data_IF_827439257493
#
_entry.id   IF_827439257493
#
_cell.length_a   1.000
_cell.length_b   1.000
_cell.length_c   1.000
_cell.angle_alpha   90.00
_cell.angle_beta   90.00
_cell.angle_gamma   90.00
#
_symmetry.space_group_name_H-M   'P 1'
#
loop_
_entity.id
_entity.type
_entity.pdbx_description
1 polymer ?
#
# COMPACT_ATOMS: atom_id res chain seq x y z
N UNK A 1 14.85 39.75 84.60
CA UNK A 1 14.07 39.62 83.28
C UNK A 1 15.34 39.10 82.17
N UNK A 2 14.77 37.74 81.87
CA UNK A 2 15.28 37.02 80.74
C UNK A 2 14.24 36.82 79.56
N UNK A 3 15.17 37.44 78.63
CA UNK A 3 13.81 37.38 77.30
C UNK A 3 14.56 35.95 76.56
N UNK A 4 13.18 35.86 76.27
CA UNK A 4 13.26 34.46 74.90
C UNK A 4 13.19 34.60 73.74
N UNK A 5 14.72 33.98 73.42
CA UNK A 5 14.15 34.46 71.78
C UNK A 5 14.03 32.88 71.07
N UNK A 6 12.73 32.85 70.42
CA UNK A 6 12.02 31.67 69.86
C UNK A 6 12.81 31.56 67.86
N UNK A 7 13.01 30.65 67.49
CA UNK A 7 13.84 30.60 66.48
C UNK A 7 12.86 30.50 65.41
N UNK A 8 12.14 31.39 63.98
CA UNK A 8 11.21 31.06 62.99
C UNK A 8 11.83 30.51 62.48
N UNK A 9 11.64 28.79 62.05
CA UNK A 9 12.06 28.09 61.03
C UNK A 9 11.18 28.55 59.82
N UNK A 10 12.06 29.50 58.55
CA UNK A 10 11.59 29.32 57.33
C UNK A 10 11.75 27.97 56.50
N UNK A 11 10.59 27.81 56.71
CA UNK A 11 10.20 26.39 55.39
C UNK A 11 10.38 26.41 54.21
N UNK A 12 11.66 26.32 53.27
CA UNK A 12 11.65 26.31 51.85
C UNK A 12 10.91 25.41 51.08
N UNK A 13 9.85 25.68 50.80
CA UNK A 13 8.96 24.78 49.55
C UNK A 13 9.61 24.52 48.58
N UNK A 14 10.47 23.22 47.89
CA UNK A 14 10.70 23.38 46.52
C UNK A 14 9.67 22.88 46.00
N UNK A 15 8.83 23.65 45.29
CA UNK A 15 8.15 22.39 44.27
C UNK A 15 9.05 22.27 43.17
N UNK A 16 9.21 20.95 43.06
CA UNK A 16 9.78 20.33 42.03
C UNK A 16 9.00 20.45 40.94
N UNK A 17 8.70 21.44 39.82
CA UNK A 17 8.02 20.99 38.83
C UNK A 17 8.60 19.87 38.20
N UNK A 18 7.85 18.75 38.17
CA UNK A 18 7.90 17.80 36.73
C UNK A 18 7.13 18.45 35.65
N UNK A 19 8.58 18.46 35.00
CA UNK A 19 8.68 19.00 33.25
C UNK A 19 8.04 17.80 32.57
N UNK A 20 6.45 18.03 32.80
CA UNK A 20 6.13 16.90 31.72
C UNK A 20 6.21 17.42 29.79
N UNK A 21 7.46 16.42 30.10
CA UNK A 21 8.17 16.71 28.37
C UNK A 21 6.56 16.24 27.78
N UNK A 22 6.15 17.06 26.92
CA UNK A 22 5.53 17.47 26.24
C UNK A 22 5.54 16.61 25.05
N UNK A 23 5.42 15.45 24.92
CA UNK A 23 5.63 14.19 24.09
C UNK A 23 4.64 14.34 22.51
N UNK A 24 4.71 15.12 21.91
CA UNK A 24 4.75 15.72 20.59
C UNK A 24 3.92 14.06 20.04
N UNK A 25 2.47 13.92 20.00
CA UNK A 25 1.61 12.65 19.55
C UNK A 25 2.24 12.06 18.58
N UNK A 26 2.26 11.02 18.68
CA UNK A 26 2.90 10.32 17.38
C UNK A 26 1.58 10.37 16.19
N UNK A 27 2.67 10.50 15.08
CA UNK A 27 1.97 10.98 13.57
C UNK A 27 1.11 9.25 13.30
N UNK A 28 -0.36 9.91 13.05
CA UNK A 28 -1.18 8.57 11.95
C UNK A 28 -0.30 8.54 10.96
N UNK A 29 -0.53 7.06 10.48
CA UNK A 29 -0.32 6.29 8.94
C UNK A 29 -1.37 5.94 8.49
N UNK A 30 -1.66 6.33 7.43
CA UNK A 30 -2.64 5.90 5.85
C UNK A 30 -1.55 5.29 5.15
N UNK A 31 -1.46 4.27 4.65
CA UNK A 31 -0.98 2.91 3.78
C UNK A 31 -1.74 2.68 2.93
N UNK A 32 -1.67 3.40 1.74
CA UNK A 32 -2.66 3.00 0.62
C UNK A 32 -1.63 2.16 -0.43
N UNK A 33 -2.41 1.22 -0.96
CA UNK A 33 -2.02 -0.06 -1.46
C UNK A 33 -2.43 -0.52 -2.39
N UNK A 34 -2.38 -0.04 -3.64
CA UNK A 34 -2.90 -0.65 -5.45
C UNK A 34 -2.64 -1.89 -5.78
N UNK A 35 -3.38 -2.46 -6.32
CA UNK A 35 -3.62 -3.82 -6.52
C UNK A 35 -2.92 -3.81 -7.91
N UNK A 36 -1.93 -4.39 -8.57
CA UNK A 36 -1.53 -4.46 -10.34
C UNK A 36 -0.73 -3.35 -10.90
N UNK A 37 -0.95 -2.09 -10.08
CA UNK A 37 -0.76 -1.12 -10.58
C UNK A 37 0.86 -0.92 -11.23
N UNK A 38 0.84 -0.73 -12.57
CA UNK A 38 2.16 -0.64 -13.12
C UNK A 38 3.08 0.54 -12.45
N UNK A 39 4.53 0.72 -12.60
CA UNK A 39 5.18 2.14 -12.42
C UNK A 39 4.85 2.92 -13.05
N UNK A 40 4.64 2.54 -14.72
CA UNK A 40 4.37 3.43 -16.02
C UNK A 40 2.73 4.01 -16.04
N UNK A 41 1.97 3.23 -14.75
CA UNK A 41 0.51 3.23 -14.93
C UNK A 41 -0.06 5.17 -14.58
N UNK A 42 1.10 5.89 -14.12
CA UNK A 42 0.77 6.91 -13.36
C UNK A 42 1.28 8.65 -14.29
N UNK A 43 0.64 10.07 -14.39
CA UNK A 43 0.34 10.28 -15.20
C UNK A 43 2.24 11.26 -14.96
N UNK A 44 2.62 11.00 -13.73
CA UNK A 44 4.16 11.50 -13.10
C UNK A 44 4.85 10.83 -13.54
N UNK A 45 4.69 9.42 -13.80
CA UNK A 45 6.03 8.43 -14.58
C UNK A 45 6.04 7.76 -15.97
N UNK A 46 5.38 8.95 -16.91
CA UNK A 46 4.81 8.95 -17.85
C UNK A 46 4.12 8.63 -18.67
N UNK A 47 2.41 7.91 -18.15
CA UNK A 47 1.91 7.65 -18.88
C UNK A 47 1.18 8.89 -19.53
N UNK A 48 0.60 9.09 -20.76
CA UNK A 48 0.12 10.17 -21.61
C UNK A 48 -1.63 9.64 -22.00
N UNK A 49 -2.40 8.24 -21.04
CA UNK A 49 -3.51 7.97 -21.58
C UNK A 49 -4.24 7.80 -20.34
N UNK A 50 -3.78 7.83 -19.25
CA UNK A 50 -3.64 7.27 -17.82
C UNK A 50 -4.12 8.63 -17.16
N UNK A 51 -4.57 9.21 -16.83
CA UNK A 51 -4.79 10.51 -15.78
C UNK A 51 -4.71 10.32 -14.08
N UNK A 52 -3.96 10.97 -13.53
CA UNK A 52 -3.54 10.31 -12.22
C UNK A 52 -3.29 12.05 -11.85
N UNK A 53 -3.96 13.46 -11.75
CA UNK A 53 -3.80 14.31 -10.97
C UNK A 53 -3.45 14.50 -9.66
N UNK A 54 -4.38 13.59 -8.82
CA UNK A 54 -3.87 13.37 -7.09
C UNK A 54 -2.86 12.88 -6.81
N UNK A 55 -2.47 11.74 -7.38
CA UNK A 55 -1.22 10.86 -7.59
C UNK A 55 -0.28 12.16 -7.61
N UNK A 56 -0.33 12.40 -8.73
CA UNK A 56 1.07 13.63 -9.08
C UNK A 56 1.12 14.71 -8.18
N UNK A 57 -0.31 14.80 -7.65
CA UNK A 57 -0.26 16.31 -6.55
C UNK A 57 0.49 15.40 -5.07
N UNK A 58 0.13 14.41 -5.01
CA UNK A 58 0.84 13.47 -4.08
C UNK A 58 2.38 13.59 -3.81
N UNK A 59 2.86 12.63 -5.34
CA UNK A 59 4.46 12.71 -5.50
C UNK A 59 5.15 14.29 -5.48
N UNK A 60 4.07 15.42 -5.78
CA UNK A 60 5.09 16.71 -5.83
C UNK A 60 5.15 17.14 -4.39
N UNK A 61 3.98 17.20 -3.15
CA UNK A 61 4.19 17.52 -2.03
C UNK A 61 5.01 16.19 -1.05
N UNK A 62 5.04 15.26 -1.69
CA UNK A 62 5.83 14.41 -0.78
C UNK A 62 7.75 14.04 -1.70
N UNK A 63 8.47 12.52 -1.20
CA UNK A 63 9.20 11.98 -1.77
C UNK A 63 8.42 11.01 -2.38
N UNK A 64 9.11 11.26 -4.05
CA UNK A 64 8.89 10.32 -4.76
C UNK A 64 10.15 9.09 -4.89
N UNK A 65 10.19 8.33 -4.96
CA UNK A 65 11.22 7.10 -5.58
C UNK A 65 11.15 6.22 -6.47
N UNK A 66 12.45 6.68 -7.47
CA UNK A 66 11.56 6.29 -8.81
C UNK A 66 12.87 5.21 -9.10
N UNK A 67 13.04 4.76 -8.02
CA UNK A 67 13.81 2.91 -7.66
C UNK A 67 12.91 2.22 -6.77
N UNK A 68 11.90 2.16 -7.20
CA UNK A 68 11.23 1.42 -5.85
C UNK A 68 10.44 -0.31 -6.30
N UNK A 69 10.59 -1.12 -5.46
CA UNK A 69 10.63 -2.73 -5.63
C UNK A 69 9.47 -3.32 -5.00
N UNK A 70 8.74 -3.85 -5.66
CA UNK A 70 8.33 -5.05 -4.61
C UNK A 70 9.06 -6.32 -4.27
N UNK A 71 8.71 -6.87 -3.52
CA UNK A 71 9.80 -7.96 -3.26
C UNK A 71 9.23 -9.58 -3.36
N UNK A 72 8.17 -9.84 -4.67
CA UNK A 72 8.00 -10.43 -5.65
C UNK A 72 6.73 -9.94 -6.31
N UNK A 73 7.43 -10.26 -7.64
CA UNK A 73 6.21 -9.85 -8.62
C UNK A 73 4.49 -10.38 -8.61
N UNK A 74 4.00 -11.02 -7.73
CA UNK A 74 2.88 -11.70 -7.15
C UNK A 74 2.20 -11.17 -5.88
N UNK A 75 1.31 -10.83 -5.85
CA UNK A 75 0.57 -10.43 -4.43
C UNK A 75 1.10 -10.66 -3.05
N UNK A 76 0.57 -12.53 -2.75
CA UNK A 76 0.54 -12.69 -1.38
C UNK A 76 1.91 -12.60 -0.68
N UNK A 77 3.19 -12.81 -1.71
CA UNK A 77 4.33 -13.00 -0.98
C UNK A 77 4.68 -11.38 -1.06
N UNK A 78 4.59 -10.77 -2.04
CA UNK A 78 5.10 -9.18 -1.92
C UNK A 78 4.05 -8.26 -0.51
N UNK A 79 3.06 -8.68 -0.72
CA UNK A 79 2.15 -8.49 0.48
C UNK A 79 2.60 -8.50 1.97
N UNK A 80 2.94 -9.81 1.98
CA UNK A 80 3.56 -10.56 3.11
C UNK A 80 4.75 -9.94 3.64
N UNK A 81 5.80 -9.94 2.49
CA UNK A 81 6.97 -9.16 2.70
C UNK A 81 6.76 -8.04 2.87
N UNK A 82 6.06 -6.76 2.87
CA UNK A 82 6.19 -5.48 3.23
C UNK A 82 5.11 -5.63 4.89
N UNK A 83 4.49 -6.20 4.92
CA UNK A 83 3.63 -6.51 6.62
C UNK A 83 4.55 -7.09 7.93
N UNK A 84 5.55 -7.85 6.84
CA UNK A 84 6.82 -8.56 8.17
C UNK A 84 7.89 -7.88 7.98
N UNK A 85 8.22 -7.10 6.94
CA UNK A 85 9.83 -6.70 6.78
C UNK A 85 10.98 -7.93 6.52
N UNK A 86 10.25 -8.86 6.09
CA UNK A 86 11.27 -10.32 5.43
C UNK A 86 11.09 -10.38 4.11
N UNK A 87 12.26 -10.92 3.41
CA UNK A 87 11.58 -11.62 2.31
C UNK A 87 11.14 -12.96 1.68
N UNK A 88 9.75 -13.14 0.95
CA UNK A 88 9.41 -14.23 0.84
C UNK A 88 9.92 -15.60 1.14
N UNK A 89 11.23 -15.64 0.52
CA UNK A 89 11.74 -17.13 0.82
C UNK A 89 11.94 -17.26 2.37
N UNK A 90 12.12 -16.20 3.22
CA UNK A 90 11.92 -16.47 4.67
C UNK A 90 11.11 -17.05 5.10
N UNK A 91 9.75 -16.26 5.00
CA UNK A 91 8.62 -16.33 5.17
C UNK A 91 7.76 -17.88 5.06
N UNK A 92 8.56 -18.56 3.93
CA UNK A 92 8.48 -19.90 3.21
C UNK A 92 6.71 -19.01 2.28
N UNK A 93 6.52 -17.79 1.83
CA UNK A 93 5.50 -17.43 1.50
C UNK A 93 5.98 -17.08 0.00
N UNK A 94 6.06 -17.71 -0.80
CA UNK A 94 7.21 -17.26 -2.17
C UNK A 94 6.43 -17.33 -3.29
N UNK A 95 4.52 -17.61 -3.55
CA UNK A 95 3.85 -17.51 -4.53
C UNK A 95 2.56 -16.93 -4.44
N UNK A 96 1.83 -16.72 -5.37
CA UNK A 96 -0.02 -16.00 -4.89
C UNK A 96 -0.25 -17.17 -4.09
N UNK A 97 -1.44 -17.07 -3.26
CA UNK A 97 -2.27 -17.76 -2.55
C UNK A 97 -3.23 -18.58 -3.70
N UNK A 98 -2.90 -19.83 -4.23
CA UNK A 98 -4.19 -19.87 -5.21
C UNK A 98 -5.17 -20.55 -4.21
N UNK A 99 -5.76 -20.63 -3.75
CA UNK A 99 -6.77 -21.34 -2.78
C UNK A 99 -6.58 -22.78 -2.29
N UNK A 100 -7.03 -23.49 -3.28
CA UNK A 100 -6.85 -25.22 -3.38
C UNK A 100 -5.93 -25.88 -4.18
N UNK A 101 -5.44 -24.75 -5.00
CA UNK A 101 -4.24 -25.33 -6.32
C UNK A 101 -3.06 -25.46 -5.58
N UNK A 102 -2.89 -25.45 -4.17
CA UNK A 102 -1.15 -24.86 -4.16
C UNK A 102 -0.16 -25.19 -4.15
N UNK A 103 -0.05 -26.72 -4.72
CA UNK A 103 1.23 -27.81 -5.57
C UNK A 103 0.71 -28.38 -6.38
N UNK A 104 1.91 -28.71 -7.06
CA UNK A 104 2.14 -29.89 -7.99
C UNK A 104 3.07 -30.10 -8.81
N UNK A 105 3.24 -31.35 -9.48
CA UNK A 105 3.47 -31.51 -11.04
C UNK A 105 2.65 -30.73 -12.00
N UNK A 106 3.29 -30.19 -12.41
CA UNK A 106 2.17 -29.45 -13.81
C UNK A 106 2.38 -30.31 -15.08
N UNK A 107 1.34 -30.72 -15.43
CA UNK A 107 1.52 -31.77 -16.81
C UNK A 107 2.43 -31.12 -17.53
N UNK A 108 3.95 -31.36 -18.31
CA UNK A 108 4.63 -30.63 -19.37
C UNK A 108 5.66 -29.70 -18.38
N UNK A 109 5.55 -30.12 -17.67
CA UNK A 109 6.72 -29.20 -16.89
C UNK A 109 8.06 -30.03 -16.43
N UNK A 110 8.95 -29.45 -16.61
CA UNK A 110 10.20 -29.35 -15.90
C UNK A 110 10.63 -29.68 -14.83
N UNK A 111 10.02 -28.28 -13.97
CA UNK A 111 10.60 -28.39 -12.47
C UNK A 111 8.48 -28.65 -11.64
N UNK A 112 8.96 -28.92 -10.84
CA UNK A 112 7.47 -28.54 -9.57
C UNK A 112 7.58 -27.73 -8.65
N UNK A 113 6.47 -26.73 -8.81
CA UNK A 113 6.70 -25.88 -7.59
C UNK A 113 7.35 -26.48 -5.90
N UNK A 114 7.93 -26.15 -5.25
CA UNK A 114 8.12 -26.35 -3.68
C UNK A 114 6.78 -25.80 -3.27
N UNK A 115 6.64 -26.76 -1.86
CA UNK A 115 5.29 -26.35 -0.74
C UNK A 115 5.84 -25.03 -0.18
N UNK A 116 4.60 -24.03 -0.51
CA UNK A 116 4.76 -22.54 0.38
C UNK A 116 3.65 -22.60 1.24
N UNK A 117 3.72 -21.31 2.40
CA UNK A 117 2.60 -21.28 3.01
C UNK A 117 1.37 -20.75 2.20
N UNK A 118 -0.06 -21.15 2.92
CA UNK A 118 -1.04 -20.60 2.05
C UNK A 118 -1.83 -19.79 3.25
N UNK A 119 -1.20 -19.14 4.18
CA UNK A 119 -1.58 -17.91 5.14
C UNK A 119 0.12 -17.74 5.31
N UNK A 120 -0.05 -16.08 5.84
CA UNK A 120 0.53 -15.20 6.51
C UNK A 120 0.94 -16.51 8.35
N UNK A 121 2.03 -16.98 8.78
CA UNK A 121 2.40 -17.80 9.72
C UNK A 121 1.80 -16.21 11.19
N UNK A 122 1.77 -16.91 11.98
CA UNK A 122 0.79 -16.22 13.25
C UNK A 122 2.20 -16.04 14.15
N UNK A 123 3.43 -16.50 13.95
CA UNK A 123 4.83 -16.19 14.66
C UNK A 123 5.13 -15.26 13.83
N UNK A 124 4.67 -14.58 12.59
CA UNK A 124 5.22 -13.02 12.21
C UNK A 124 5.07 -12.01 13.49
N UNK A 125 5.59 -11.11 13.72
CA UNK A 125 5.04 -9.64 14.18
C UNK A 125 4.52 -9.03 13.41
N UNK A 126 3.34 -8.83 12.53
CA UNK A 126 3.13 -7.83 11.09
C UNK A 126 3.29 -6.42 11.96
N UNK A 127 3.31 -5.64 10.81
CA UNK A 127 3.38 -4.00 10.59
C UNK A 127 2.43 -3.59 11.33
N UNK A 128 0.80 -4.27 11.86
CA UNK A 128 -0.08 -3.81 12.32
C UNK A 128 -0.34 -3.96 13.91
N UNK A 129 0.65 -5.24 14.17
CA UNK A 129 0.28 -5.82 15.60
C UNK A 129 1.70 -4.68 16.02
N UNK A 130 2.58 -4.83 15.56
CA UNK A 130 3.70 -3.45 15.69
C UNK A 130 3.24 -2.29 16.25
N UNK A 131 2.18 -1.51 15.55
CA UNK A 131 1.17 -0.18 15.81
C UNK A 131 0.66 -0.84 16.52
N UNK A 132 -0.25 -1.58 17.10
CA UNK A 132 -1.31 -1.57 18.29
C UNK A 132 -0.46 -1.94 19.17
N UNK A 133 0.89 -2.66 19.25
CA UNK A 133 1.34 -2.96 20.24
C UNK A 133 1.77 -1.44 21.44
N UNK A 134 2.23 -0.66 20.15
CA UNK A 134 2.62 0.69 20.80
C UNK A 134 1.47 1.66 20.84
N UNK A 135 0.32 1.44 20.71
CA UNK A 135 -1.03 2.55 21.57
C UNK A 135 -1.75 2.66 20.47
N UNK A 136 -1.68 2.55 19.20
CA UNK A 136 -2.28 2.80 18.11
C UNK A 136 -3.50 2.02 18.01
N UNK A 137 -4.66 2.79 16.99
CA UNK A 137 -5.68 2.03 16.49
C UNK A 137 -5.48 1.50 15.55
N UNK A 138 -5.46 0.27 14.84
CA UNK A 138 -5.38 -0.35 13.35
C UNK A 138 -6.33 -0.74 13.01
N UNK A 139 -6.84 -0.04 11.47
CA UNK A 139 -8.21 0.01 10.39
C UNK A 139 -7.82 -0.85 9.32
N UNK A 140 -7.89 -1.57 8.55
CA UNK A 140 -7.98 -1.95 7.30
C UNK A 140 -8.90 -2.13 6.29
N UNK A 141 -8.58 -1.80 5.14
CA UNK A 141 -9.64 -1.73 4.17
C UNK A 141 -9.36 -2.29 2.94
N UNK A 142 -10.38 -3.45 2.47
CA UNK A 142 -9.62 -4.15 1.26
C UNK A 142 -8.80 -5.13 1.13
N UNK A 143 -8.24 -5.34 0.09
CA UNK A 143 -7.68 -7.05 -0.11
C UNK A 143 -6.75 -6.87 1.06
N UNK A 144 -6.88 -8.44 1.40
CA UNK A 144 -5.76 -9.14 2.55
C UNK A 144 -4.90 -10.00 1.47
N UNK A 145 -5.66 -11.30 0.95
CA UNK A 145 -4.96 -12.11 0.37
C UNK A 145 -3.86 -12.92 0.91
N UNK A 146 -3.97 -13.06 2.37
CA UNK A 146 -3.01 -13.61 3.35
C UNK A 146 -3.68 -14.35 3.76
N UNK A 147 -4.57 -15.37 3.90
CA UNK A 147 -5.08 -16.53 4.62
C UNK A 147 -6.08 -17.31 3.30
N UNK A 148 -5.85 -18.72 4.20
CA UNK A 148 -6.53 -19.65 3.27
C UNK A 148 -7.81 -20.10 3.72
N UNK A 149 -8.20 -19.59 5.33
CA UNK A 149 -9.66 -19.24 6.48
C UNK A 149 -9.21 -18.22 6.86
N UNK A 150 -10.50 -18.17 7.87
CA UNK A 150 -10.82 -17.10 8.71
C UNK A 150 -9.94 -16.57 9.83
N UNK A 151 -9.30 -18.11 10.36
CA UNK A 151 -8.18 -17.57 10.80
C UNK A 151 -7.06 -17.02 10.68
N UNK A 152 -7.05 -16.99 9.91
CA UNK A 152 -6.21 -15.66 9.49
C UNK A 152 -6.35 -14.55 9.04
N UNK A 153 -7.22 -13.74 8.84
CA UNK A 153 -7.92 -12.89 8.42
C UNK A 153 -6.88 -11.54 9.22
N UNK A 154 -7.26 -10.10 8.61
CA UNK A 154 -6.73 -9.10 9.30
C UNK A 154 -6.63 -9.30 10.93
N UNK A 155 -7.85 -9.07 11.48
CA UNK A 155 -8.38 -9.37 12.91
C UNK A 155 -7.41 -9.99 13.58
N UNK A 156 -6.51 -11.12 13.27
CA UNK A 156 -5.47 -12.27 13.82
C UNK A 156 -4.44 -11.21 13.28
N UNK A 157 -4.03 -10.79 12.39
CA UNK A 157 -3.00 -10.36 12.46
C UNK A 157 -2.64 -8.94 12.74
N UNK A 158 -3.45 -7.98 13.48
CA UNK A 158 -3.35 -7.11 14.97
C UNK A 158 -4.16 -6.05 14.01
N UNK A 159 -5.07 -6.30 13.10
CA UNK A 159 -6.28 -5.41 12.91
C UNK A 159 -7.07 -5.12 14.09
N UNK A 160 -7.53 -3.85 14.28
CA UNK A 160 -8.62 -3.86 15.65
C UNK A 160 -10.01 -3.98 14.79
N UNK A 161 -10.20 -3.31 13.27
CA UNK A 161 -11.08 -3.34 12.47
C UNK A 161 -10.49 -3.88 11.17
N UNK A 162 -11.48 -4.51 10.32
CA UNK A 162 -11.45 -5.35 9.21
C UNK A 162 -12.58 -5.18 8.27
N UNK A 163 -12.44 -4.25 7.26
CA UNK A 163 -13.38 -4.07 6.06
C UNK A 163 -12.98 -4.77 4.67
N UNK A 164 -13.27 -5.35 4.64
CA UNK A 164 -13.44 -6.75 3.36
C UNK A 164 -12.48 -7.46 2.84
N UNK A 165 -11.46 -7.31 3.84
CA UNK A 165 -9.82 -8.41 4.47
C UNK A 165 -10.48 -9.75 4.73
N UNK A 166 -9.90 -10.56 3.62
CA UNK A 166 -10.52 -12.18 3.48
C UNK A 166 -9.36 -13.01 2.83
N UNK A 167 -9.61 -14.17 2.25
CA UNK A 167 -8.38 -15.21 1.74
C UNK A 167 -8.74 -14.42 0.15
N UNK A 168 -9.58 -13.87 -0.51
CA UNK A 168 -9.68 -13.26 -1.65
C UNK A 168 -8.70 -12.53 -2.43
N UNK A 169 -8.13 -13.22 -3.63
CA UNK A 169 -6.99 -12.46 -4.34
C UNK A 169 -7.91 -11.39 -5.05
N UNK A 170 -9.16 -11.25 -5.13
CA UNK A 170 -9.66 -10.43 -6.27
C UNK A 170 -10.85 -9.80 -5.46
N UNK A 171 -12.19 -9.31 -6.51
CA UNK A 171 -13.08 -8.82 -6.48
C UNK A 171 -14.01 -10.07 -6.34
N UNK A 172 -15.06 -10.68 -5.68
CA UNK A 172 -15.33 -12.03 -5.44
C UNK A 172 -16.64 -11.91 -6.63
N UNK A 173 -17.51 -10.92 -6.53
CA UNK A 173 -18.73 -10.62 -7.74
C UNK A 173 -18.03 -9.73 -9.02
N UNK A 174 -16.99 -8.87 -8.47
CA UNK A 174 -16.48 -7.38 -9.58
C UNK A 174 -16.53 -6.45 -8.33
N UNK A 175 -16.48 -5.11 -8.95
CA UNK A 175 -16.50 -3.96 -8.59
C UNK A 175 -17.54 -3.49 -8.09
N UNK A 176 -18.79 -3.51 -8.90
CA UNK A 176 -19.96 -2.91 -8.24
C UNK A 176 -20.76 -4.00 -7.30
N UNK A 177 -21.75 -3.52 -6.65
CA UNK A 177 -22.34 -4.02 -5.28
C UNK A 177 -24.02 -4.52 -5.92
N UNK A 178 -24.35 -5.72 -5.60
CA UNK A 178 -23.37 -6.64 -4.58
C UNK A 178 -22.18 -7.47 -4.81
N UNK A 179 -20.98 -7.01 -3.38
CA UNK A 179 -19.81 -7.23 -3.62
C UNK A 179 -19.33 -8.66 -3.56
N UNK A 180 -20.27 -9.33 -2.55
CA UNK A 180 -20.26 -10.82 -2.46
C UNK A 180 -19.07 -10.97 -1.19
N UNK A 181 -18.77 -9.98 -0.85
CA UNK A 181 -17.52 -10.28 -0.05
C UNK A 181 -18.08 -10.29 1.57
N UNK A 182 -17.71 -11.76 2.42
CA UNK A 182 -17.92 -12.28 3.83
C UNK A 182 -17.44 -10.76 5.00
N UNK A 183 -16.60 -9.68 4.62
CA UNK A 183 -16.05 -9.50 5.34
C UNK A 183 -16.57 -7.65 4.97
N UNK A 184 -17.23 -7.34 4.27
CA UNK A 184 -17.96 -6.29 3.55
C UNK A 184 -19.25 -6.04 3.31
N UNK A 185 -20.31 -5.36 4.09
CA UNK A 185 -21.69 -5.51 4.04
C UNK A 185 -21.91 -4.73 2.43
N UNK A 186 -23.05 -5.84 1.62
CA UNK A 186 -23.43 -4.74 0.81
C UNK A 186 -23.88 -3.28 0.74
N UNK A 187 -23.46 -2.71 -0.29
CA UNK A 187 -24.05 -1.13 -0.12
C UNK A 187 -25.02 -0.93 -1.27
N UNK A 188 -25.89 0.21 -1.61
CA UNK A 188 -26.79 -0.03 -2.83
C UNK A 188 -26.51 -0.85 -4.23
N UNK A 189 -27.38 -0.58 -5.02
CA UNK A 189 -27.21 -1.30 -6.24
C UNK A 189 -25.86 -0.42 -6.95
N UNK A 190 -24.99 -1.24 -7.50
CA UNK A 190 -24.27 -0.50 -8.44
C UNK A 190 -23.48 0.64 -7.84
N UNK A 191 -22.84 0.53 -6.39
CA UNK A 191 -21.96 1.44 -5.75
C UNK A 191 -20.46 0.70 -5.82
N UNK A 192 -19.44 1.96 -6.07
CA UNK A 192 -18.49 1.41 -6.88
C UNK A 192 -17.39 0.70 -6.13
N UNK A 193 -17.16 -0.35 -5.17
CA UNK A 193 -16.00 -0.99 -4.61
C UNK A 193 -15.07 -0.22 -4.14
N UNK A 194 -13.84 0.92 -4.87
CA UNK A 194 -13.20 1.54 -5.03
C UNK A 194 -13.76 2.87 -4.02
N UNK A 195 -14.97 3.27 -4.17
CA UNK A 195 -15.68 4.33 -3.76
C UNK A 195 -15.95 3.94 -2.25
N UNK A 196 -16.62 2.58 -2.11
CA UNK A 196 -16.87 2.04 -1.10
C UNK A 196 -16.00 2.23 0.46
N UNK A 197 -14.57 1.50 -0.38
CA UNK A 197 -13.55 1.07 0.74
C UNK A 197 -12.74 2.91 1.30
N UNK A 198 -12.88 3.48 0.31
CA UNK A 198 -12.22 5.15 0.84
C UNK A 198 -13.55 5.48 0.96
N UNK A 199 -14.51 5.85 1.51
CA UNK A 199 -15.53 5.81 2.08
C UNK A 199 -15.91 5.29 3.66
N UNK A 200 -15.27 4.26 4.22
CA UNK A 200 -15.36 3.36 4.75
C UNK A 200 -13.82 4.00 5.47
N UNK A 201 -12.50 4.74 4.95
CA UNK A 201 -11.36 5.21 5.59
C UNK A 201 -11.61 6.57 6.10
N UNK A 202 -12.57 7.03 5.16
CA UNK A 202 -12.78 8.74 4.89
C UNK A 202 -13.83 8.65 6.75
N UNK A 203 -14.50 7.87 6.81
CA UNK A 203 -15.46 7.76 8.01
C UNK A 203 -14.64 7.73 9.25
N UNK A 204 -14.34 6.75 9.46
CA UNK A 204 -12.84 6.15 10.35
C UNK A 204 -12.31 7.48 10.72
N UNK A 205 -11.39 8.10 9.89
CA UNK A 205 -10.91 9.20 10.14
C UNK A 205 -11.35 10.45 10.61
N UNK A 206 -12.65 10.63 10.32
CA UNK A 206 -13.58 12.01 10.61
C UNK A 206 -14.18 11.67 11.83
N UNK A 207 -14.32 10.78 12.64
CA UNK A 207 -14.10 10.65 13.91
C UNK A 207 -13.19 10.95 15.17
N UNK A 208 -13.71 11.61 16.00
CA UNK A 208 -12.56 12.40 17.38
C UNK A 208 -11.76 10.68 17.18
N UNK A 209 -10.60 10.71 17.66
CA UNK A 209 -9.75 9.86 17.83
C UNK A 209 -9.03 10.40 19.19
N UNK A 210 -8.63 9.20 20.51
CA UNK A 210 -8.11 9.48 21.09
C UNK A 210 -6.61 8.99 21.36
N UNK A 211 -6.65 7.89 20.48
CA UNK A 211 -5.08 7.88 19.75
C UNK A 211 -5.05 7.49 18.17
N UNK A 212 -3.37 7.54 18.18
CA UNK A 212 -3.13 7.41 16.72
C UNK A 212 -3.50 6.72 15.82
N UNK A 213 -3.49 6.21 14.56
CA UNK A 213 -4.14 5.38 14.34
C UNK A 213 -3.26 5.02 12.73
N UNK A 214 -3.50 3.74 12.55
CA UNK A 214 -2.76 3.09 11.23
C UNK A 214 -3.37 2.69 10.58
N UNK A 215 -3.86 2.93 9.43
CA UNK A 215 -5.00 2.89 8.38
C UNK A 215 -4.10 1.87 7.42
N UNK A 216 -4.43 0.48 6.98
CA UNK A 216 -3.80 -0.28 5.82
C UNK A 216 -5.22 0.37 4.57
N UNK A 217 -5.28 0.94 3.84
CA UNK A 217 -6.32 0.74 2.76
C UNK A 217 -5.26 0.22 1.78
N UNK A 218 -6.03 -1.10 1.40
CA UNK A 218 -5.44 -2.11 0.67
C UNK A 218 -6.22 -2.33 -0.85
N UNK A 219 -6.28 -1.59 -1.83
CA UNK A 219 -7.53 -1.56 -2.90
C UNK A 219 -7.49 -2.84 -3.47
N UNK A 220 -8.32 -3.47 -4.21
CA UNK A 220 -8.61 -3.93 -5.14
C UNK A 220 -7.84 -3.59 -6.14
N UNK A 221 -8.38 -2.78 -6.36
CA UNK A 221 -7.68 -1.19 -7.94
C UNK A 221 -6.62 -1.88 -8.28
N UNK A 222 -5.97 -2.03 -9.37
CA UNK A 222 -6.63 -2.14 -10.65
C UNK A 222 -6.73 -3.47 -11.01
N UNK A 223 -6.79 -4.67 -10.74
CA UNK A 223 -6.26 -6.04 -10.46
C UNK A 223 -8.45 -6.43 -11.22
N UNK A 224 -8.28 -7.37 -12.31
CA UNK A 224 -9.09 -8.02 -12.79
C UNK A 224 -10.25 -8.20 -11.97
N UNK A 225 -11.31 -8.46 -12.38
CA UNK A 225 -12.16 -7.82 -13.73
C UNK A 225 -11.88 -6.74 -14.01
N UNK A 226 -11.91 -6.02 -15.44
CA UNK A 226 -11.85 -4.58 -15.80
C UNK A 226 -13.47 -3.92 -15.68
N UNK A 227 -13.66 -3.49 -15.06
CA UNK A 227 -14.78 -2.83 -14.19
C UNK A 227 -15.11 -1.28 -13.47
N UNK A 228 -15.30 -0.47 -14.25
CA UNK A 228 -15.43 0.67 -13.83
C UNK A 228 -16.81 1.52 -14.17
N UNK A 229 -16.86 3.03 -13.65
CA UNK A 229 -18.12 3.80 -13.77
C UNK A 229 -18.29 3.88 -15.47
N UNK A 230 -19.29 3.84 -16.22
CA UNK A 230 -19.34 3.88 -17.10
C UNK A 230 -19.07 5.13 -18.22
N UNK A 231 -19.61 6.54 -17.58
CA UNK A 231 -18.89 7.64 -18.08
C UNK A 231 -17.16 7.76 -18.22
N UNK A 232 -16.88 7.10 -17.18
CA UNK A 232 -15.24 7.51 -16.95
C UNK A 232 -14.88 6.75 -18.48
N UNK A 233 -15.49 5.27 -18.95
CA UNK A 233 -15.30 4.55 -19.86
C UNK A 233 -15.56 5.18 -21.03
N UNK A 234 -16.26 5.88 -20.95
CA UNK A 234 -16.97 6.78 -21.88
C UNK A 234 -15.54 7.76 -22.54
N UNK A 235 -15.41 8.65 -21.57
CA UNK A 235 -14.24 9.19 -21.46
C UNK A 235 -12.99 9.38 -21.80
N UNK A 236 -12.12 7.62 -22.11
CA UNK A 236 -11.27 7.38 -22.44
C UNK A 236 -11.27 6.39 -23.85
N UNK A 237 -12.58 6.23 -23.93
CA UNK A 237 -12.85 5.80 -25.53
C UNK A 237 -12.99 6.94 -26.84
N UNK A 238 -13.92 8.34 -25.85
CA UNK A 238 -12.98 9.23 -26.54
C UNK A 238 -11.44 9.97 -26.54
N UNK A 239 -10.90 9.62 -25.83
CA UNK A 239 -9.55 9.71 -25.59
C UNK A 239 -8.84 9.09 -26.75
N UNK A 240 -9.67 7.50 -26.42
CA UNK A 240 -8.86 6.46 -27.55
C UNK A 240 -9.39 7.65 -28.95
N UNK A 241 -10.34 7.52 -29.31
CA UNK A 241 -10.74 8.14 -30.66
C UNK A 241 -9.78 8.81 -31.31
N UNK A 242 -9.45 9.75 -30.54
CA UNK A 242 -8.20 10.99 -31.23
C UNK A 242 -6.61 10.34 -31.05
N UNK A 243 -6.05 9.69 -30.66
CA UNK A 243 -5.20 8.78 -30.46
C UNK A 243 -4.80 8.49 -31.90
N UNK A 244 -3.50 8.41 -32.28
CA UNK A 244 -3.00 7.89 -33.57
C UNK A 244 -2.67 6.40 -33.10
N UNK A 245 -3.68 5.76 -34.17
CA UNK A 245 -3.67 4.35 -34.07
C UNK A 245 -2.09 3.48 -33.90
N UNK A 246 -1.74 2.44 -33.03
CA UNK A 246 -0.63 1.84 -33.01
C UNK A 246 -0.68 0.90 -33.96
N UNK A 247 0.09 0.12 -34.84
CA UNK A 247 0.38 -0.60 -36.14
C UNK A 247 -0.24 -1.66 -35.39
N UNK A 248 0.36 -1.97 -33.93
CA UNK A 248 -0.11 -3.34 -33.09
C UNK A 248 0.01 -2.82 -32.13
N UNK A 249 -1.11 -3.70 -30.80
CA UNK A 249 -1.19 -3.29 -29.64
C UNK A 249 -0.56 -4.24 -29.47
N UNK A 250 0.05 -5.10 -29.81
CA UNK A 250 1.14 -6.57 -28.88
C UNK A 250 2.16 -7.10 -29.84
N UNK A 251 2.98 -7.66 -29.30
CA UNK A 251 4.03 -8.36 -29.95
C UNK A 251 4.12 -9.79 -29.24
N UNK A 252 4.16 -10.92 -29.73
CA UNK A 252 4.46 -12.23 -29.39
C UNK A 252 5.90 -12.54 -29.28
N UNK A 253 6.13 -12.87 -27.82
CA UNK A 253 7.76 -13.02 -27.53
C UNK A 253 7.52 -14.52 -27.07
N UNK A 254 8.33 -15.59 -27.59
CA UNK A 254 8.26 -17.14 -27.17
C UNK A 254 6.23 -17.56 -27.04
N UNK A 255 5.63 -17.80 -26.15
CA UNK A 255 4.89 -18.42 -25.78
C UNK A 255 4.07 -17.13 -25.27
N UNK A 256 4.48 -15.86 -24.61
CA UNK A 256 3.91 -14.54 -23.80
C UNK A 256 3.40 -13.76 -25.29
N UNK A 257 2.77 -12.81 -25.11
CA UNK A 257 2.02 -11.91 -25.55
C UNK A 257 2.35 -10.69 -24.71
N UNK A 258 3.22 -9.31 -25.00
CA UNK A 258 3.38 -8.21 -24.67
C UNK A 258 2.55 -6.89 -25.06
N UNK A 259 2.04 -6.49 -24.13
CA UNK A 259 1.11 -5.49 -24.74
C UNK A 259 2.03 -3.75 -24.83
N UNK A 260 2.36 -3.48 -25.89
CA UNK A 260 2.75 -2.07 -26.26
C UNK A 260 2.51 -1.10 -26.30
N UNK A 261 0.91 -0.68 -26.03
CA UNK A 261 0.63 0.37 -25.88
C UNK A 261 -0.66 0.41 -24.62
N UNK A 262 -0.86 1.36 -23.71
CA UNK A 262 -2.07 1.82 -23.02
C UNK A 262 -2.90 2.32 -23.91
N UNK A 263 -4.13 1.34 -24.18
CA UNK A 263 -5.19 1.66 -24.59
C UNK A 263 -6.70 1.06 -24.39
N UNK A 264 -6.73 0.54 -23.04
CA UNK A 264 -7.74 -0.06 -22.79
C UNK A 264 -8.37 1.00 -22.01
N UNK A 265 -10.11 1.65 -22.65
CA UNK A 265 -10.67 2.54 -21.72
C UNK A 265 -11.19 2.07 -20.27
N UNK A 266 -11.62 0.46 -19.80
CA UNK A 266 -12.12 0.38 -18.48
C UNK A 266 -10.86 0.37 -17.76
N UNK A 267 -9.27 -0.27 -18.05
CA UNK A 267 -8.56 -0.02 -16.89
C UNK A 267 -7.98 1.43 -16.75
N UNK A 268 -8.13 2.54 -18.11
CA UNK A 268 -7.83 3.64 -17.60
C UNK A 268 -8.94 4.10 -16.55
N UNK A 269 -9.98 3.98 -16.60
CA UNK A 269 -11.21 4.48 -15.86
C UNK A 269 -11.13 3.75 -14.40
N UNK A 270 -10.53 2.68 -14.24
CA UNK A 270 -10.31 2.35 -12.88
C UNK A 270 -8.98 3.06 -12.17
N UNK A 271 -8.24 3.48 -13.11
CA UNK A 271 -6.93 4.18 -12.54
C UNK A 271 -7.10 5.64 -12.36
N UNK A 272 -8.34 5.97 -12.88
CA UNK A 272 -8.89 7.37 -12.68
C UNK A 272 -9.25 7.66 -11.07
N UNK A 273 -10.50 6.01 -11.30
CA UNK A 273 -11.13 5.99 -9.99
C UNK A 273 -10.60 5.81 -8.67
N UNK A 274 -9.11 5.29 -8.57
CA UNK A 274 -8.10 5.14 -7.70
C UNK A 274 -7.61 6.22 -7.43
N UNK A 275 -7.58 6.97 -8.75
CA UNK A 275 -6.67 8.57 -7.88
C UNK A 275 -7.52 9.49 -7.59
N UNK A 276 -8.49 9.18 -7.94
CA UNK A 276 -10.23 10.49 -7.48
C UNK A 276 -10.26 10.06 -5.59
N UNK A 277 -10.28 8.90 -5.45
CA UNK A 277 -10.42 8.40 -4.47
C UNK A 277 -9.24 8.50 -3.50
N UNK A 278 -7.89 8.74 -3.97
CA UNK A 278 -6.89 8.97 -2.75
C UNK A 278 -7.09 10.61 -2.86
N UNK A 279 -7.34 11.51 -3.93
CA UNK A 279 -7.42 12.86 -4.19
C UNK A 279 -8.68 13.01 -2.49
N UNK A 280 -9.52 12.62 -2.57
CA UNK A 280 -11.11 12.91 -1.64
C UNK A 280 -10.42 12.14 -0.12
N UNK A 281 -9.41 11.22 -0.19
CA UNK A 281 -9.03 10.79 1.26
C UNK A 281 -7.96 12.35 1.45
N UNK A 282 -7.08 12.30 0.75
CA UNK A 282 -6.28 13.73 0.67
C UNK A 282 -6.98 14.91 1.46
N UNK A 283 -7.95 15.28 0.78
CA UNK A 283 -8.86 16.43 1.28
C UNK A 283 -9.46 16.46 2.34
N UNK A 284 -9.94 15.28 2.63
CA UNK A 284 -10.45 14.78 4.23
C UNK A 284 -9.70 14.88 5.19
N UNK A 285 -7.99 14.91 4.84
CA UNK A 285 -7.38 14.78 5.81
C UNK A 285 -6.65 16.08 6.51
N UNK A 286 -7.25 17.09 5.01
CA UNK A 286 -6.80 18.57 4.84
C UNK A 286 -7.76 19.48 5.54
N UNK A 287 -8.91 18.66 4.93
CA UNK A 287 -10.10 19.75 6.01
C UNK A 287 -10.30 19.41 7.55
N UNK A 288 -9.57 17.95 7.87
CA UNK A 288 -10.02 17.79 9.18
C UNK A 288 -8.56 18.29 10.29
N UNK A 289 -8.31 19.03 9.42
CA UNK A 289 -6.58 19.14 10.36
C UNK A 289 -5.59 18.06 10.58
N UNK A 290 -5.92 16.99 9.69
CA UNK A 290 -4.84 15.93 10.30
C UNK A 290 -3.33 15.84 9.13
N UNK A 291 -3.05 16.50 8.29
CA UNK A 291 -2.59 17.00 6.98
C UNK A 291 -0.97 16.47 7.63
N UNK A 292 -0.32 17.40 8.76
CA UNK A 292 0.34 17.54 9.34
C UNK A 292 0.61 16.43 10.43
N UNK A 293 -0.13 15.96 10.92
CA UNK A 293 -0.26 14.78 11.91
C UNK A 293 0.17 13.75 11.12
N UNK A 294 -0.25 13.42 10.01
CA UNK A 294 -0.40 11.31 9.58
C UNK A 294 0.89 11.39 8.19
N UNK A 295 1.42 10.97 8.14
CA UNK A 295 2.50 10.37 7.40
C UNK A 295 1.32 9.34 6.65
N UNK A 296 0.95 9.56 4.77
CA UNK A 296 0.64 8.89 3.48
C UNK A 296 1.88 7.98 3.14
N UNK A 297 1.50 7.00 2.96
CA UNK A 297 2.16 6.10 1.90
C UNK A 297 1.51 5.70 0.71
N UNK A 298 1.99 5.89 -0.61
CA UNK A 298 1.38 4.99 -1.74
C UNK A 298 2.12 4.39 -2.50
N UNK A 299 1.95 2.86 -2.95
CA UNK A 299 2.98 2.10 -3.95
C UNK A 299 1.78 0.76 -3.99
N UNK A 300 2.12 0.18 -4.76
CA UNK A 300 1.87 -1.23 -5.32
C UNK A 300 2.37 -2.00 -5.16
N UNK A 301 1.30 -3.74 -4.69
CA UNK A 301 2.00 -4.81 -4.83
C UNK A 301 2.84 -5.38 -5.53
N UNK A 302 2.84 -5.28 -6.54
CA UNK A 302 3.31 -5.87 -8.06
C UNK A 302 3.44 -5.14 -9.20
N UNK A 303 4.36 -5.12 -10.09
CA UNK A 303 3.85 -4.42 -11.58
C UNK A 303 2.85 -4.52 -12.36
N UNK A 304 2.33 -3.60 -13.18
CA UNK A 304 1.11 -3.85 -14.27
C UNK A 304 1.07 -5.01 -14.98
N UNK A 305 -0.12 -5.49 -14.87
CA UNK A 305 -0.13 -7.31 -16.18
C UNK A 305 -0.20 -6.95 -17.60
N UNK A 306 0.82 -6.77 -17.99
CA UNK A 306 1.67 -6.56 -19.38
C UNK A 306 2.03 -7.46 -20.15
N UNK A 307 1.69 -8.92 -19.81
CA UNK A 307 2.23 -9.87 -20.27
C UNK A 307 1.25 -11.07 -20.26
N UNK A 308 0.83 -12.08 -20.64
CA UNK A 308 0.19 -13.05 -20.76
C UNK A 308 0.46 -14.22 -21.67
N UNK A 309 -0.12 -15.72 -22.15
CA UNK A 309 -0.11 -16.48 -22.54
C UNK A 309 -1.12 -16.04 -23.89
N UNK A 310 -2.09 -15.15 -23.50
CA UNK A 310 -3.26 -14.64 -24.28
C UNK A 310 -3.52 -13.13 -24.46
N UNK A 311 -3.88 -12.49 -25.07
CA UNK A 311 -4.05 -11.02 -25.33
C UNK A 311 -5.39 -10.57 -24.49
N UNK A 312 -5.93 -11.40 -24.09
CA UNK A 312 -7.43 -11.22 -22.82
C UNK A 312 -7.69 -10.72 -21.71
N UNK A 313 -6.53 -11.18 -21.56
CA UNK A 313 -6.40 -10.33 -20.06
C UNK A 313 -4.63 -9.57 -19.52
N UNK A 314 -4.09 -8.32 -21.03
CA UNK A 314 -3.65 -7.87 -20.54
C UNK A 314 -3.88 -6.32 -20.31
N UNK A 315 -4.23 -6.00 -19.80
CA UNK A 315 -4.55 -4.37 -19.23
C UNK A 315 -4.02 -3.05 -19.78
N UNK A 316 -2.55 -3.63 -19.21
CA UNK A 316 -1.90 -2.47 -19.47
C UNK A 316 -0.26 -2.70 -20.18
N UNK A 317 0.28 -1.61 -20.58
CA UNK A 317 1.79 -1.89 -20.70
C UNK A 317 2.45 -1.17 -20.06
N UNK A 318 4.23 -1.85 -19.69
CA UNK A 318 4.57 -1.03 -18.78
C UNK A 318 5.80 -1.11 -19.52
N UNK A 319 5.60 -0.81 -20.94
CA UNK A 319 6.83 -0.32 -21.39
C UNK A 319 7.55 1.75 -21.11
N UNK A 320 8.80 1.44 -21.44
CA UNK A 320 10.28 0.96 -21.64
C UNK A 320 10.39 -0.36 -20.39
N UNK A 321 9.76 -0.53 -19.33
CA UNK A 321 10.06 -2.42 -18.83
C UNK A 321 9.83 -3.24 -18.97
N UNK A 322 10.84 -4.26 -18.90
CA UNK A 322 10.63 -5.43 -19.50
C UNK A 322 9.70 -6.52 -18.82
N UNK A 323 8.57 -6.83 -19.08
CA UNK A 323 7.84 -7.71 -18.91
C UNK A 323 6.46 -7.08 -17.83
N UNK A 324 5.83 -7.64 -16.82
CA UNK A 324 4.63 -7.39 -16.13
C UNK A 324 4.91 -8.03 -14.68
N UNK A 325 3.71 -8.46 -14.41
CA UNK A 325 3.01 -9.48 -13.36
C UNK A 325 3.27 -10.61 -13.30
N UNK A 326 3.68 -11.48 -12.68
CA UNK A 326 4.26 -12.72 -12.26
C UNK A 326 5.97 -12.90 -12.92
N UNK A 327 6.76 -11.99 -13.47
CA UNK A 327 8.10 -12.16 -14.04
C UNK A 327 9.05 -10.86 -12.79
N UNK A 328 10.19 -11.78 -12.87
CA UNK A 328 11.23 -10.84 -11.95
C UNK A 328 12.00 -9.63 -13.09
N UNK A 329 11.45 -9.16 -14.37
CA UNK A 329 12.01 -7.84 -14.70
C UNK A 329 11.11 -7.03 -13.99
N UNK A 330 11.99 -5.54 -14.57
CA UNK A 330 11.39 -4.60 -13.74
C UNK A 330 9.88 -4.29 -14.08
N UNK A 331 9.70 -4.69 -15.09
CA UNK A 331 8.19 -4.53 -15.39
C UNK A 331 6.86 -5.49 -14.59
N UNK A 332 7.76 -6.12 -13.95
CA UNK A 332 6.94 -6.88 -12.59
C UNK A 332 7.04 -6.39 -11.73
N UNK A 333 8.16 -6.07 -11.24
CA UNK A 333 8.53 -5.63 -9.77
C UNK A 333 8.93 -4.12 -9.27
N UNK A 334 9.00 -3.43 -10.44
CA UNK A 334 9.20 -2.09 -10.32
C UNK A 334 8.05 -1.43 -10.03
N UNK A 335 7.43 -0.65 -8.83
CA UNK A 335 6.36 -0.23 -8.63
C UNK A 335 6.24 1.62 -8.07
N UNK A 336 5.25 2.18 -8.44
CA UNK A 336 5.20 3.73 -7.78
C UNK A 336 5.60 3.35 -6.75
N UNK A 337 6.26 4.57 -5.76
CA UNK A 337 6.33 4.62 -4.28
C UNK A 337 6.72 6.24 -4.01
N UNK A 338 5.42 6.84 -3.04
CA UNK A 338 5.34 8.20 -2.71
C UNK A 338 5.53 8.21 -1.25
N UNK A 339 6.00 9.07 -0.55
CA UNK A 339 5.85 9.13 1.23
C UNK A 339 5.80 10.44 1.25
N UNK A 340 4.62 11.08 1.55
CA UNK A 340 4.17 12.38 2.17
C UNK A 340 4.33 12.11 3.72
N UNK A 341 4.37 13.44 4.44
CA UNK A 341 4.45 14.08 5.63
C UNK A 341 4.35 15.47 5.91
N UNK A 342 3.31 15.92 5.68
CA UNK A 342 3.38 17.66 5.38
C UNK A 342 4.05 17.91 6.66
N UNK A 343 4.61 19.59 6.47
CA UNK A 343 5.51 20.34 7.64
C UNK A 343 6.72 19.61 8.31
N UNK A 344 6.68 17.87 7.97
CA UNK A 344 7.96 16.97 8.38
C UNK A 344 8.67 17.10 7.53
N UNK A 345 8.30 16.86 6.71
CA UNK A 345 9.10 15.85 5.00
C UNK A 345 9.56 17.13 4.27
N UNK A 346 10.50 17.32 3.35
CA UNK A 346 10.09 18.58 2.41
C UNK A 346 9.80 18.02 0.94
N UNK A 347 8.23 18.46 0.67
CA UNK A 347 7.64 18.04 -0.48
C UNK A 347 8.58 18.31 -2.05
N UNK A 348 8.31 18.25 -3.21
CA UNK A 348 9.20 17.80 -4.48
C UNK A 348 10.57 17.30 -4.66
N UNK A 349 10.83 16.39 -3.65
CA UNK A 349 12.25 14.89 -3.63
C UNK A 349 11.61 14.36 -4.67
N UNK A 350 12.65 14.26 -5.18
CA UNK A 350 12.73 12.84 -6.31
C UNK A 350 14.06 11.79 -5.83
N UNK A 351 13.49 10.52 -5.34
CA UNK A 351 14.92 10.10 -4.88
C UNK A 351 15.15 9.03 -5.81
N UNK A 352 16.63 8.77 -6.03
CA UNK A 352 16.76 7.41 -6.91
C UNK A 352 17.22 6.53 -5.95
N UNK A 353 17.30 6.42 -5.04
CA UNK A 353 17.65 5.30 -3.76
C UNK A 353 17.00 4.20 -4.33
N UNK A 354 17.49 2.90 -4.52
CA UNK A 354 16.74 1.75 -4.47
C UNK A 354 15.94 1.72 -3.18
N UNK A 355 14.79 1.36 -3.16
CA UNK A 355 14.34 0.77 -1.94
C UNK A 355 13.56 -0.66 -2.15
N UNK A 356 12.81 -1.33 -1.24
CA UNK A 356 11.55 -2.86 -1.88
C UNK A 356 10.60 -2.46 -0.59
N UNK A 357 10.00 -3.20 -0.68
CA UNK A 357 8.87 -3.73 0.12
C UNK A 357 9.24 -3.66 1.88
N UNK A 358 9.99 -4.49 1.84
CA UNK A 358 10.49 -4.73 3.47
C UNK A 358 10.88 -3.63 3.49
N UNK A 359 11.39 -2.60 3.72
CA UNK A 359 12.02 -1.29 3.86
C UNK A 359 10.99 -0.75 4.48
N UNK A 360 9.65 -0.70 4.22
CA UNK A 360 8.42 -0.25 4.69
C UNK A 360 8.08 -0.23 6.05
N UNK A 361 8.16 -1.41 6.95
CA UNK A 361 8.15 -1.78 8.19
C UNK A 361 9.26 -1.43 9.00
N UNK A 362 10.53 -1.35 8.87
CA UNK A 362 11.45 -0.13 9.75
C UNK A 362 11.18 0.85 9.73
N UNK A 363 10.77 1.48 8.42
CA UNK A 363 10.81 2.98 8.33
C UNK A 363 9.67 3.19 9.07
N UNK A 364 8.37 2.84 8.69
CA UNK A 364 7.09 3.30 9.29
C UNK A 364 7.67 3.39 10.93
N UNK A 365 8.34 2.55 11.04
CA UNK A 365 8.07 2.22 13.03
C UNK A 365 9.56 3.68 13.37
N UNK A 366 10.07 4.07 12.66
CA UNK A 366 11.48 4.93 12.69
C UNK A 366 10.76 6.30 12.64
N UNK A 367 10.01 6.64 11.78
CA UNK A 367 8.92 8.05 11.50
C UNK A 367 8.38 8.02 12.55
N UNK A 368 7.26 6.97 13.14
CA UNK A 368 6.94 7.51 14.26
C UNK A 368 7.07 7.37 15.48
N UNK A 369 8.94 7.43 15.86
CA UNK A 369 9.27 6.90 17.03
C UNK A 369 9.20 6.23 18.02
N UNK A 370 8.40 4.81 16.90
CA UNK A 370 8.26 3.94 17.88
C UNK A 370 9.63 2.34 17.83
N UNK A 371 9.94 1.76 18.95
CA UNK A 371 11.09 0.70 19.04
C UNK A 371 10.70 -0.09 17.61
N UNK A 372 12.46 -0.36 17.16
CA UNK A 372 12.34 -0.94 16.17
C UNK A 372 12.27 -2.44 16.76
N UNK A 373 12.12 -3.38 15.67
CA UNK A 373 11.84 -4.76 16.09
C UNK A 373 12.93 -5.61 15.18
N UNK A 374 14.13 -5.48 15.19
CA UNK A 374 15.15 -5.91 14.05
C UNK A 374 15.16 -7.25 13.95
N UNK A 375 14.87 -8.23 15.22
CA UNK A 375 14.64 -9.60 14.95
C UNK A 375 13.17 -10.00 14.02
N UNK A 376 12.20 -9.06 13.59
CA UNK A 376 11.28 -9.37 13.02
C UNK A 376 11.31 -8.74 11.36
N UNK A 377 11.71 -7.39 11.12
CA UNK A 377 11.73 -6.68 10.09
C UNK A 377 13.38 -6.97 9.82
N UNK A 378 13.86 -7.94 9.59
CA UNK A 378 15.41 -8.73 9.51
C UNK A 378 15.59 -8.34 7.96
N UNK A 379 14.96 -7.95 6.92
CA UNK A 379 15.55 -7.80 5.64
C UNK A 379 14.98 -6.32 5.01
N UNK A 380 14.65 -5.68 6.10
CA UNK A 380 14.11 -4.07 5.81
C UNK A 380 14.93 -3.35 6.34
N UNK A 381 15.37 -2.17 5.89
CA UNK A 381 15.99 -1.13 6.53
C UNK A 381 15.30 0.19 6.06
N UNK A 382 14.88 1.47 7.32
CA UNK A 382 14.82 2.52 7.54
C UNK A 382 15.44 2.98 6.11
N UNK A 383 14.15 3.92 5.71
CA UNK A 383 14.30 4.90 4.75
C UNK A 383 14.21 6.36 5.50
N UNK A 384 14.16 6.81 6.63
CA UNK A 384 14.14 7.86 7.11
C UNK A 384 15.43 8.65 6.74
N UNK A 385 16.38 8.16 7.24
CA UNK A 385 17.90 9.18 6.58
C UNK A 385 17.66 9.45 5.30
N UNK A 386 16.74 8.96 4.24
CA UNK A 386 16.93 9.29 2.99
C UNK A 386 15.58 9.81 2.70
N UNK A 387 14.55 9.82 3.38
CA UNK A 387 13.32 11.00 3.52
C UNK A 387 13.79 12.14 4.09
N UNK A 388 15.13 12.48 4.92
CA UNK A 388 15.67 13.82 5.62
C UNK A 388 16.48 13.94 5.00
N UNK A 389 16.77 13.70 3.52
CA UNK A 389 18.01 14.34 2.60
C UNK A 389 19.70 13.65 2.73
N UNK A 390 19.72 12.37 3.44
CA UNK A 390 20.97 11.87 3.32
C UNK A 390 20.86 10.35 2.51
N UNK A 391 21.49 9.08 3.31
CA UNK A 391 21.91 8.19 2.16
C UNK A 391 21.37 6.83 3.34
N UNK A 392 21.12 6.38 2.34
CA UNK A 392 20.66 4.55 3.00
C UNK A 392 21.86 3.67 2.91
N UNK A 393 22.07 3.48 4.12
CA UNK A 393 22.93 2.37 4.39
C UNK A 393 22.10 1.21 4.39
N UNK A 394 22.80 0.02 3.47
CA UNK A 394 22.14 -1.62 3.60
C UNK A 394 23.52 -2.25 4.34
N UNK A 395 23.02 -3.20 5.22
CA UNK A 395 24.14 -4.34 5.57
C UNK A 395 24.69 -4.68 4.43
N UNK A 396 25.70 -4.97 4.15
CA UNK A 396 26.33 -6.44 2.93
C UNK A 396 26.10 -7.49 3.94
#
# INVERSE_FOLDING_TARGET
MKRLILPIACGICTVTSDAQTDKQPHPNVIFIYADDLGYTDLSCTGSRFYETPHIDKLAREGVWFTQSYAACPVSSPSRAALLTGKYPARINLTDYIPGDRAYGPHKNQRLASLPFNLHLSKDEITMAEAFRQNGYSTFMAGKWHLAESAEYYPEQNGFDINIGGNNTGHPSKGYFSPYGNPQLKDGPEGEYLTDRLTDEVIRYISEPKEKPFFVYLSYYTVHLPLQAKAEKIAKYRRKLSRAVPADSSFVKKGETYHKLVQDIPAYAAMVESLDENIGRLLDTLHRSGLDERTIVVFTSDNGGMATSNTTRNIPTSNLPLRAGKGYLYEGGIKVPAIIRWSGHLKGRQVSDTPIIGTDYYPTLLDLCGLPLLPGQHVDGVSMKPVLQGGRLSRPS
#
